data_IF_990456885885
#
_entry.id   IF_990456885885
#
_cell.length_a   1.000
_cell.length_b   1.000
_cell.length_c   1.000
_cell.angle_alpha   90.00
_cell.angle_beta   90.00
_cell.angle_gamma   90.00
#
_symmetry.space_group_name_H-M   'P 1'
#
loop_
_entity.id
_entity.type
_entity.pdbx_description
1 polymer ?
#
# COMPACT_ATOMS: atom_id res chain seq x y z
N UNK A 1 -39.98 1.76 25.70
CA UNK A 1 -38.28 1.92 26.38
C UNK A 1 -37.53 1.72 25.50
N UNK A 2 -36.84 2.58 25.22
CA UNK A 2 -35.54 2.53 24.10
C UNK A 2 -34.62 2.53 24.83
N UNK A 3 -34.22 0.82 24.27
CA UNK A 3 -32.62 0.36 25.21
C UNK A 3 -31.55 1.05 24.29
N UNK A 4 -31.30 2.15 24.44
CA UNK A 4 -30.10 2.93 24.44
C UNK A 4 -28.71 1.58 24.94
N UNK A 5 -28.14 1.24 23.90
CA UNK A 5 -26.91 -0.02 24.21
C UNK A 5 -25.99 0.42 24.22
N UNK A 6 -25.21 -0.30 24.95
CA UNK A 6 -23.56 0.56 25.44
C UNK A 6 -22.38 0.54 24.31
N UNK A 7 -21.58 0.98 24.36
CA UNK A 7 -19.99 0.63 24.13
C UNK A 7 -19.80 1.46 22.37
N UNK A 8 -19.62 2.55 22.33
CA UNK A 8 -18.38 2.65 20.98
C UNK A 8 -17.75 1.43 21.04
N UNK A 9 -17.56 1.05 19.95
CA UNK A 9 -16.74 0.09 19.49
C UNK A 9 -15.33 0.26 19.22
N UNK A 10 -14.50 0.59 20.93
CA UNK A 10 -13.00 0.94 20.86
C UNK A 10 -12.49 -0.22 19.65
N UNK A 11 -11.50 0.26 19.17
CA UNK A 11 -10.98 -0.49 17.93
C UNK A 11 -9.72 -0.53 18.56
N UNK A 12 -9.53 -1.65 19.15
CA UNK A 12 -8.33 -2.14 19.80
C UNK A 12 -7.50 -2.96 18.83
N UNK A 13 -6.37 -2.79 19.24
CA UNK A 13 -5.43 -3.91 18.06
C UNK A 13 -5.21 -4.75 18.60
N UNK A 14 -6.44 -5.71 18.62
CA UNK A 14 -6.75 -7.23 19.11
C UNK A 14 -6.69 -8.16 17.83
N UNK A 15 -6.92 -9.64 18.73
CA UNK A 15 -6.76 -10.91 17.83
C UNK A 15 -8.16 -10.95 16.40
N UNK A 16 -9.48 -9.99 17.08
CA UNK A 16 -10.33 -9.39 16.16
C UNK A 16 -10.13 -8.65 15.31
N UNK A 17 -8.94 -8.05 15.38
CA UNK A 17 -8.70 -7.31 14.21
C UNK A 17 -7.78 -7.96 12.84
N UNK A 18 -6.89 -8.86 13.36
CA UNK A 18 -6.05 -9.38 12.48
C UNK A 18 -7.01 -10.48 11.49
N UNK A 19 -7.62 -10.85 12.19
CA UNK A 19 -8.65 -11.53 11.59
C UNK A 19 -10.35 -10.88 10.47
N UNK A 20 -10.15 -9.88 11.30
CA UNK A 20 -10.96 -8.74 10.02
C UNK A 20 -9.76 -8.19 9.00
N UNK A 21 -8.40 -8.10 9.23
CA UNK A 21 -7.59 -7.75 8.24
C UNK A 21 -7.34 -8.89 7.50
N UNK A 22 -7.17 -9.93 7.61
CA UNK A 22 -7.27 -11.06 6.60
C UNK A 22 -8.72 -11.41 5.85
N UNK A 23 -9.07 -10.92 6.59
CA UNK A 23 -10.77 -11.27 5.27
C UNK A 23 -10.87 -9.85 4.33
N UNK A 24 -10.14 -9.10 4.84
CA UNK A 24 -10.00 -7.63 3.75
C UNK A 24 -8.68 -8.13 2.99
N UNK A 25 -7.80 -8.51 2.85
CA UNK A 25 -7.02 -8.91 2.27
C UNK A 25 -7.08 -10.11 1.35
N UNK A 26 -7.87 -10.79 1.70
CA UNK A 26 -8.59 -11.77 0.82
C UNK A 26 -9.52 -11.70 0.02
N UNK A 27 -10.10 -10.13 0.22
CA UNK A 27 -10.76 -9.19 -0.47
C UNK A 27 -9.99 -8.43 -1.38
N UNK A 28 -9.15 -7.86 -1.16
CA UNK A 28 -7.80 -7.46 -1.74
C UNK A 28 -7.00 -8.15 -2.73
N UNK A 29 -7.04 -9.69 -2.80
CA UNK A 29 -6.45 -10.62 -3.59
C UNK A 29 -7.44 -11.38 -3.66
N UNK A 30 -8.59 -11.34 -4.20
CA UNK A 30 -9.46 -12.68 -4.87
C UNK A 30 -9.16 -13.85 -5.40
N UNK A 31 -7.45 -13.89 -5.97
CA UNK A 31 -6.94 -14.62 -6.69
C UNK A 31 -5.68 -14.55 -6.39
N UNK A 32 -4.88 -15.36 -7.16
CA UNK A 32 -3.20 -15.78 -7.83
C UNK A 32 -3.34 -14.85 -8.94
N UNK A 33 -3.30 -13.77 -9.04
CA UNK A 33 -3.86 -12.82 -10.39
C UNK A 33 -2.43 -12.11 -10.52
N UNK A 34 -2.39 -10.93 -11.51
CA UNK A 34 -1.77 -10.19 -11.87
C UNK A 34 -1.02 -8.72 -10.26
N UNK A 35 -1.96 -8.65 -9.22
CA UNK A 35 -1.81 -8.14 -8.17
C UNK A 35 -0.55 -8.86 -7.23
N UNK A 36 -1.04 -10.31 -7.33
CA UNK A 36 0.41 -10.78 -6.50
C UNK A 36 1.64 -11.26 -7.63
N UNK A 37 1.43 -11.48 -8.83
CA UNK A 37 2.43 -11.09 -9.54
C UNK A 37 3.46 -9.50 -9.13
N UNK A 38 1.99 -8.38 -9.34
CA UNK A 38 3.04 -7.22 -8.50
C UNK A 38 3.52 -6.83 -7.48
N UNK A 39 3.44 -7.41 -6.67
CA UNK A 39 3.81 -7.81 -5.30
C UNK A 39 4.60 -8.34 -5.12
N UNK A 40 4.79 -9.95 -6.09
CA UNK A 40 5.97 -10.55 -6.06
C UNK A 40 7.51 -9.71 -6.66
N UNK A 41 6.87 -9.13 -8.07
CA UNK A 41 7.80 -8.37 -8.79
C UNK A 41 8.22 -7.00 -7.91
N UNK A 42 7.46 -6.44 -7.03
CA UNK A 42 7.54 -5.33 -6.33
C UNK A 42 8.93 -5.90 -5.07
N UNK A 43 8.46 -6.97 -4.88
CA UNK A 43 9.43 -7.49 -3.35
C UNK A 43 10.94 -7.98 -3.58
N UNK A 44 10.72 -8.38 -4.94
CA UNK A 44 12.26 -8.52 -5.87
C UNK A 44 12.86 -7.50 -6.56
N UNK A 45 11.61 -6.66 -6.70
CA UNK A 45 12.97 -5.23 -7.51
C UNK A 45 13.47 -4.35 -5.46
N UNK A 46 12.55 -4.15 -4.66
CA UNK A 46 12.99 -3.95 -3.44
C UNK A 46 13.92 -4.75 -2.57
N UNK A 47 14.36 -6.01 -3.32
CA UNK A 47 15.40 -6.82 -2.44
C UNK A 47 16.70 -6.59 -3.20
N UNK A 48 16.36 -6.28 -4.76
CA UNK A 48 17.73 -5.66 -5.22
C UNK A 48 18.14 -4.47 -5.21
N UNK A 49 17.04 -3.55 -4.86
CA UNK A 49 17.54 -2.18 -4.65
C UNK A 49 18.66 -2.15 -3.27
N UNK A 50 17.98 -3.29 -2.56
CA UNK A 50 19.08 -2.55 -0.77
C UNK A 50 20.22 -3.81 -1.37
N UNK A 51 20.51 -4.61 -1.92
CA UNK A 51 21.66 -5.77 -2.46
C UNK A 51 22.44 -4.33 -3.64
N UNK A 52 21.80 -3.25 -4.09
CA UNK A 52 22.36 -2.50 -4.73
C UNK A 52 23.18 -1.25 -4.26
N UNK A 53 22.24 -0.84 -3.50
CA UNK A 53 22.81 -0.03 -1.99
C UNK A 53 23.64 -0.39 -1.41
N UNK A 54 23.97 -1.87 -0.82
CA UNK A 54 24.67 -1.84 -0.18
C UNK A 54 26.33 -1.88 -1.07
N UNK A 55 26.08 -2.33 -1.85
CA UNK A 55 27.09 -2.11 -2.77
C UNK A 55 27.19 -1.15 -3.15
N UNK A 56 26.81 -0.13 -3.39
CA UNK A 56 27.13 1.10 -3.78
C UNK A 56 27.98 2.22 -2.31
N UNK A 57 27.74 1.71 -1.03
CA UNK A 57 28.48 2.25 -0.48
C UNK A 57 29.70 2.15 -0.15
N UNK A 58 30.29 0.59 -0.56
CA UNK A 58 31.34 0.15 -0.79
C UNK A 58 32.55 1.03 -2.23
N UNK A 59 31.66 1.40 -2.85
CA UNK A 59 32.35 2.04 -4.23
C UNK A 59 32.94 3.27 -3.58
N UNK A 60 32.56 4.04 -3.14
CA UNK A 60 33.07 5.22 -2.04
C UNK A 60 34.22 5.28 -1.73
N UNK A 61 35.01 4.18 -1.01
CA UNK A 61 35.71 3.51 -0.38
C UNK A 61 36.78 3.48 -1.45
N UNK A 62 36.67 2.83 -2.32
CA UNK A 62 37.22 2.11 -3.80
C UNK A 62 37.94 3.91 -4.66
N UNK A 63 36.87 4.29 -4.57
CA UNK A 63 37.37 5.96 -5.00
C UNK A 63 38.56 6.76 -4.38
N UNK A 64 38.39 6.62 -3.31
CA UNK A 64 39.53 7.21 -2.43
C UNK A 64 40.49 6.62 -2.85
N UNK A 65 40.73 5.21 -2.11
CA UNK A 65 42.21 4.39 -2.44
C UNK A 65 42.70 4.42 -4.05
N UNK A 66 41.77 4.95 -4.65
CA UNK A 66 42.06 4.98 -6.20
C UNK A 66 42.91 6.51 -6.93
N UNK A 67 42.49 7.27 -5.92
CA UNK A 67 42.81 8.71 -5.84
C UNK A 67 43.94 8.41 -5.42
N UNK A 68 44.63 8.09 -4.30
CA UNK A 68 45.52 8.28 -3.75
C UNK A 68 46.47 7.30 -4.13
N UNK A 69 46.65 5.81 -4.98
CA UNK A 69 46.91 5.34 -5.73
C UNK A 69 47.47 6.18 -6.81
N UNK A 70 47.10 6.95 -7.75
CA UNK A 70 47.51 7.95 -8.79
C UNK A 70 47.18 6.89 -9.79
N UNK A 71 46.72 6.25 -9.52
CA UNK A 71 46.29 4.77 -11.13
C UNK A 71 45.32 5.63 -11.60
N UNK A 72 45.47 5.88 -12.77
CA UNK A 72 44.42 6.77 -14.19
C UNK A 72 43.56 5.75 -14.43
N UNK A 73 44.18 4.75 -14.69
CA UNK A 73 43.38 3.75 -16.02
C UNK A 73 42.15 2.81 -14.82
N UNK A 74 42.38 2.41 -13.68
CA UNK A 74 41.51 1.45 -12.99
C UNK A 74 40.51 2.89 -12.48
N UNK A 75 40.74 4.49 -12.39
CA UNK A 75 39.82 5.20 -11.84
C UNK A 75 38.77 4.84 -12.73
N UNK A 76 38.92 5.47 -14.42
CA UNK A 76 38.21 5.28 -15.72
C UNK A 76 36.92 4.38 -15.18
N UNK A 77 38.11 3.12 -14.65
CA UNK A 77 36.90 1.47 -14.94
C UNK A 77 36.07 1.99 -13.76
N UNK A 78 36.52 2.66 -12.43
CA UNK A 78 35.92 2.28 -11.27
C UNK A 78 34.54 3.45 -11.76
N UNK A 79 34.89 4.40 -12.30
CA UNK A 79 33.80 5.56 -12.56
C UNK A 79 32.80 4.72 -13.43
N UNK A 80 32.96 4.27 -14.56
CA UNK A 80 31.66 3.62 -15.56
C UNK A 80 31.42 2.42 -14.43
N UNK A 81 31.71 1.93 -13.88
CA UNK A 81 30.86 1.42 -13.09
C UNK A 81 30.55 1.10 -12.24
N UNK A 82 31.03 2.38 -11.35
CA UNK A 82 29.62 3.54 -10.14
C UNK A 82 28.51 3.80 -11.36
N UNK A 83 28.55 4.35 -12.43
CA UNK A 83 27.90 5.05 -13.13
C UNK A 83 26.73 4.08 -13.56
N UNK A 84 27.09 3.11 -14.23
CA UNK A 84 26.41 1.69 -14.39
C UNK A 84 25.32 1.20 -12.48
N UNK A 85 26.01 1.26 -11.69
CA UNK A 85 25.54 0.56 -10.37
C UNK A 85 24.28 1.68 -10.02
N UNK A 86 24.74 3.26 -10.43
CA UNK A 86 23.57 4.33 -10.06
C UNK A 86 22.65 4.26 -10.47
N UNK A 87 23.07 3.87 -12.02
CA UNK A 87 21.77 4.01 -13.12
C UNK A 87 21.14 2.94 -13.01
N UNK A 88 21.77 1.53 -12.67
CA UNK A 88 20.77 0.13 -12.17
C UNK A 88 19.99 0.78 -11.06
N UNK A 89 20.44 1.77 -9.57
CA UNK A 89 19.79 1.33 -9.10
C UNK A 89 18.41 2.52 -8.10
N UNK A 90 18.97 3.59 -9.78
CA UNK A 90 17.93 4.73 -10.41
C UNK A 90 16.57 4.17 -10.84
N UNK A 91 17.01 3.03 -11.81
CA UNK A 91 16.00 2.00 -12.42
C UNK A 91 15.40 1.25 -11.83
N UNK A 92 15.68 0.28 -10.83
CA UNK A 92 15.17 -0.31 -9.61
C UNK A 92 13.80 0.40 -8.80
N UNK A 93 14.56 1.74 -8.73
CA UNK A 93 13.85 2.17 -7.72
C UNK A 93 12.39 3.47 -8.32
N UNK A 94 12.71 3.36 -9.33
CA UNK A 94 11.70 4.00 -10.99
C UNK A 94 10.83 2.69 -10.52
N UNK A 95 10.85 1.44 -11.13
CA UNK A 95 10.37 0.49 -11.29
C UNK A 95 9.55 -0.01 -10.11
N UNK A 96 10.47 0.29 -8.65
CA UNK A 96 9.43 -0.76 -7.04
C UNK A 96 8.59 0.61 -7.24
N UNK A 97 8.59 1.99 -7.32
CA UNK A 97 7.96 2.90 -7.39
C UNK A 97 6.45 2.82 -8.22
N UNK A 98 6.96 2.15 -9.62
CA UNK A 98 5.80 2.35 -10.70
C UNK A 98 4.82 0.89 -9.90
N UNK A 99 5.47 0.17 -10.34
CA UNK A 99 4.61 -1.46 -9.77
C UNK A 99 4.17 -0.81 -8.56
N UNK A 100 4.23 -0.27 -7.45
CA UNK A 100 3.78 0.09 -5.88
C UNK A 100 2.11 0.76 -6.28
N UNK A 101 2.16 1.57 -7.44
CA UNK A 101 1.76 2.51 -7.75
C UNK A 101 0.26 1.46 -8.86
N UNK A 102 0.73 0.93 -9.63
CA UNK A 102 -0.43 0.06 -10.00
C UNK A 102 -1.08 -0.88 -9.07
N UNK A 103 -0.12 -1.32 -8.43
CA UNK A 103 -0.97 -2.45 -7.35
C UNK A 103 -1.89 -1.39 -6.56
N UNK A 104 -1.66 -0.17 -5.92
CA UNK A 104 -2.10 0.42 -5.66
C UNK A 104 -3.60 0.67 -6.05
N UNK A 105 -3.73 1.18 -7.32
CA UNK A 105 -4.90 1.29 -8.25
C UNK A 105 -5.71 -0.02 -8.55
N UNK A 106 -5.19 -1.04 -8.71
CA UNK A 106 -5.89 -2.77 -8.79
C UNK A 106 -6.33 -2.99 -7.53
N UNK A 107 -5.64 -2.84 -6.51
CA UNK A 107 -6.20 -2.73 -5.19
C UNK A 107 -7.17 -2.13 -4.95
N UNK A 108 -7.39 -0.56 -5.12
CA UNK A 108 -8.32 -0.11 -4.76
C UNK A 108 -9.44 -0.05 -5.60
N UNK A 109 -9.13 -0.45 -6.78
CA UNK A 109 -10.82 -0.77 -7.97
C UNK A 109 -11.15 -2.75 -7.45
N UNK A 110 -10.70 -3.39 -6.97
CA UNK A 110 -10.94 -4.61 -6.84
C UNK A 110 -11.76 -4.48 -5.56
N UNK A 111 -11.57 -3.61 -4.52
CA UNK A 111 -12.17 -3.32 -3.02
C UNK A 111 -12.91 -2.83 -3.20
N UNK A 112 -13.00 -1.44 -4.07
CA UNK A 112 -14.61 -0.49 -4.08
C UNK A 112 -15.72 -1.58 -5.03
N UNK A 113 -15.05 -2.35 -6.26
CA UNK A 113 -16.29 -3.58 -6.49
C UNK A 113 -16.67 -4.28 -5.96
N UNK A 114 -15.76 -4.92 -4.73
CA UNK A 114 -16.31 -5.88 -3.82
C UNK A 114 -17.30 -5.01 -2.40
N UNK A 115 -16.68 -4.10 -1.79
CA UNK A 115 -17.57 -3.25 -1.12
C UNK A 115 -19.05 -2.30 -2.28
N UNK A 116 -18.94 -2.57 -2.91
CA UNK A 116 -19.85 -2.08 -3.71
C UNK A 116 -21.50 -3.30 -3.70
N UNK A 117 -20.51 -4.50 -4.22
CA UNK A 117 -21.37 -5.50 -4.13
C UNK A 117 -22.02 -5.57 -2.95
N UNK A 118 -21.67 -5.79 -2.00
CA UNK A 118 -21.41 -5.91 -0.42
C UNK A 118 -22.72 -4.63 -0.26
N UNK A 119 -22.32 -3.56 -0.35
CA UNK A 119 -23.31 -2.68 -0.35
C UNK A 119 -25.11 -2.80 -0.33
N UNK A 120 -25.39 -2.98 -1.90
CA UNK A 120 -26.50 -3.64 -2.62
C UNK A 120 -26.88 -4.80 -2.59
N UNK A 121 -25.92 -6.11 -1.92
CA UNK A 121 -26.76 -7.05 -1.14
C UNK A 121 -27.76 -6.92 -0.68
N UNK A 122 -28.96 -7.53 -0.05
CA UNK A 122 -29.66 -8.04 0.34
C UNK A 122 -30.23 -6.46 0.97
N UNK A 123 -30.90 -5.60 0.27
CA UNK A 123 -31.49 -4.01 1.22
C UNK A 123 -30.70 -3.56 2.30
N UNK A 124 -28.62 -3.91 2.08
CA UNK A 124 -28.33 -3.59 3.17
C UNK A 124 -27.95 -1.43 3.24
N UNK A 125 -28.20 -1.39 1.75
CA UNK A 125 -28.13 -0.07 1.91
C UNK A 125 -29.39 0.84 2.46
N UNK A 126 -30.47 -0.15 2.66
CA UNK A 126 -31.57 0.66 3.43
C UNK A 126 -31.18 -0.09 4.72
N UNK A 127 -30.68 -0.45 4.84
CA UNK A 127 -30.41 -1.00 6.37
C UNK A 127 -29.61 -0.30 7.11
N UNK A 128 -28.80 0.24 6.88
CA UNK A 128 -27.40 1.28 6.57
C UNK A 128 -28.02 2.59 6.68
N UNK A 129 -28.83 3.33 5.98
CA UNK A 129 -29.34 4.75 5.42
C UNK A 129 -30.87 4.57 6.11
N UNK A 130 -31.49 3.85 6.13
CA UNK A 130 -33.18 4.03 6.93
C UNK A 130 -32.96 3.54 8.16
N UNK A 131 -32.64 2.29 9.00
CA UNK A 131 -32.63 1.65 9.83
C UNK A 131 -31.42 2.02 10.86
N UNK A 132 -30.93 3.16 11.66
CA UNK A 132 -30.45 3.65 12.51
C UNK A 132 -30.28 2.48 13.83
N UNK A 133 -31.20 1.02 13.93
CA UNK A 133 -29.91 0.03 14.69
C UNK A 133 -29.01 -0.43 14.60
N UNK A 134 -28.21 -0.66 13.32
CA UNK A 134 -27.16 -1.30 12.90
C UNK A 134 -25.64 -0.40 13.41
N UNK A 135 -25.77 0.79 14.11
CA UNK A 135 -24.54 1.07 14.86
C UNK A 135 -23.78 1.67 13.91
N UNK A 136 -23.69 1.50 12.22
CA UNK A 136 -22.91 2.61 11.58
C UNK A 136 -23.44 3.74 11.30
N UNK A 137 -22.49 4.65 12.00
CA UNK A 137 -22.44 6.15 11.86
C UNK A 137 -22.61 6.86 10.47
N UNK A 138 -23.71 7.13 9.33
CA UNK A 138 -23.17 7.57 8.33
C UNK A 138 -23.50 8.88 8.32
N UNK A 139 -22.84 9.91 8.44
CA UNK A 139 -22.31 11.34 8.63
C UNK A 139 -23.91 11.81 7.26
N UNK A 140 -23.99 11.54 6.20
CA UNK A 140 -24.79 12.60 5.78
C UNK A 140 -25.98 12.34 5.96
N UNK A 141 -26.63 11.44 7.09
CA UNK A 141 -28.27 11.26 7.33
C UNK A 141 -28.05 12.33 8.31
N UNK A 142 -27.36 12.97 9.03
CA UNK A 142 -27.87 13.76 10.02
C UNK A 142 -28.09 15.20 9.46
N UNK A 143 -27.42 15.73 7.99
CA UNK A 143 -27.52 17.18 7.91
C UNK A 143 -28.64 17.59 7.20
N UNK A 144 -29.35 16.15 6.90
CA UNK A 144 -30.93 16.31 6.18
C UNK A 144 -31.89 17.07 7.66
N UNK A 145 -31.87 16.56 8.67
CA UNK A 145 -32.88 16.83 9.78
C UNK A 145 -32.88 17.84 10.41
N UNK A 146 -32.41 18.97 9.88
CA UNK A 146 -32.76 20.96 10.17
C UNK A 146 -34.13 21.23 9.53
N UNK A 147 -35.10 21.37 10.34
CA UNK A 147 -36.37 21.77 10.04
C UNK A 147 -35.91 23.05 9.15
N UNK A 148 -36.11 23.40 7.93
CA UNK A 148 -36.74 24.88 7.47
C UNK A 148 -37.48 25.57 8.64
N UNK A 149 -37.05 26.53 8.99
CA UNK A 149 -38.28 27.93 9.56
C UNK A 149 -39.11 28.11 8.58
N UNK A 150 -40.55 27.27 9.29
CA UNK A 150 -41.95 28.15 8.49
C UNK A 150 -42.14 29.74 9.42
#
# INVERSE_FOLDING_TARGET
MVRLRPEQKEFYLGWKFLTSLGTVLQLLYPGLDYAALLTLTSLVCAAGYEVVSYNSGKIIGKFYSALLARDEPYFWNLFWKATLIYFGQSLLLATTTFSTWLLYLAIRRNLVTALHRLYYRKSAYFQLNGIDNAGIDNPLVHSRVLPYPM
#
